data_IF_062259682743
#
_entry.id   IF_062259682743
#
_cell.length_a   1.000
_cell.length_b   1.000
_cell.length_c   1.000
_cell.angle_alpha   90.00
_cell.angle_beta   90.00
_cell.angle_gamma   90.00
#
_symmetry.space_group_name_H-M   'P 1'
#
loop_
_entity.id
_entity.type
_entity.pdbx_description
1 polymer ?
#
# COMPACT_ATOMS: atom_id res chain seq x y z
N UNK A 1 34.74 -20.78 41.55
CA UNK A 1 34.09 -19.27 41.13
C UNK A 1 34.07 -19.83 39.72
N UNK A 2 32.99 -19.64 39.17
CA UNK A 2 32.80 -19.14 37.65
C UNK A 2 31.33 -19.10 37.52
N UNK A 3 30.74 -17.93 37.47
CA UNK A 3 29.21 -18.08 37.37
C UNK A 3 29.11 -17.04 36.59
N UNK A 4 28.54 -18.06 35.33
CA UNK A 4 27.84 -17.66 33.95
C UNK A 4 26.67 -17.37 33.89
N UNK A 5 26.27 -16.06 34.44
CA UNK A 5 24.96 -15.58 34.73
C UNK A 5 24.87 -15.38 33.07
N UNK A 6 24.01 -16.50 32.45
CA UNK A 6 23.15 -16.43 30.94
C UNK A 6 22.19 -15.13 31.35
N UNK A 7 22.86 -13.77 30.27
CA UNK A 7 21.90 -12.98 30.71
C UNK A 7 20.46 -12.67 29.44
N UNK A 8 19.42 -12.43 29.88
CA UNK A 8 18.82 -13.03 28.26
C UNK A 8 18.58 -12.28 27.23
N UNK A 9 18.60 -12.77 25.95
CA UNK A 9 18.55 -12.08 25.15
C UNK A 9 17.93 -10.81 24.67
N UNK A 10 18.32 -9.77 24.69
CA UNK A 10 17.32 -8.55 25.01
C UNK A 10 16.85 -8.16 23.71
N UNK A 11 16.86 -9.17 22.37
CA UNK A 11 16.27 -9.18 21.42
C UNK A 11 16.29 -10.22 20.33
N UNK A 12 15.21 -10.66 20.06
CA UNK A 12 14.98 -11.60 19.38
C UNK A 12 15.27 -11.78 18.11
N UNK A 13 15.68 -10.54 17.74
CA UNK A 13 15.88 -9.87 16.32
C UNK A 13 17.48 -10.81 16.02
N UNK A 14 18.21 -10.31 17.04
CA UNK A 14 20.06 -10.66 16.42
C UNK A 14 19.88 -12.22 17.13
N UNK A 15 19.38 -12.93 17.29
CA UNK A 15 19.02 -14.19 17.16
C UNK A 15 18.52 -15.27 16.09
N UNK A 16 17.49 -14.30 15.20
CA UNK A 16 16.69 -14.86 13.62
C UNK A 16 17.84 -14.15 12.68
N UNK A 17 18.92 -13.19 12.62
CA UNK A 17 19.87 -12.79 11.84
C UNK A 17 20.81 -13.86 11.66
N UNK A 18 21.39 -14.37 12.72
CA UNK A 18 22.27 -15.60 12.88
C UNK A 18 21.66 -16.52 12.10
N UNK A 19 20.09 -17.17 12.14
CA UNK A 19 19.78 -18.64 11.87
C UNK A 19 19.34 -18.19 10.32
N UNK A 20 19.60 -16.88 9.60
CA UNK A 20 19.49 -16.94 8.09
C UNK A 20 17.71 -17.27 7.44
N UNK A 21 16.86 -17.07 8.55
CA UNK A 21 15.44 -17.61 7.84
C UNK A 21 14.79 -16.22 7.12
N UNK A 22 14.43 -16.99 5.59
CA UNK A 22 14.61 -15.78 4.75
C UNK A 22 13.36 -15.81 4.65
N UNK A 23 12.02 -14.57 4.35
CA UNK A 23 10.88 -14.55 3.41
C UNK A 23 9.76 -15.29 4.25
N UNK A 24 9.82 -16.67 4.24
CA UNK A 24 8.55 -17.40 4.64
C UNK A 24 8.25 -17.04 6.22
N UNK A 25 9.01 -17.09 6.84
CA UNK A 25 9.49 -15.97 8.78
C UNK A 25 8.23 -14.99 8.38
N UNK A 26 8.14 -13.71 8.07
CA UNK A 26 7.78 -12.79 8.05
C UNK A 26 6.27 -13.28 7.74
N UNK A 27 5.55 -13.78 7.04
CA UNK A 27 4.52 -14.06 6.71
C UNK A 27 3.99 -15.00 8.36
N UNK A 28 4.28 -16.07 8.92
CA UNK A 28 4.26 -16.48 9.79
C UNK A 28 4.51 -15.37 11.07
N UNK A 29 5.03 -14.70 11.08
CA UNK A 29 5.20 -13.22 12.32
C UNK A 29 4.62 -12.24 12.59
N UNK A 30 3.45 -11.86 11.26
CA UNK A 30 3.15 -10.99 11.19
C UNK A 30 1.39 -11.10 11.28
N UNK A 31 1.23 -10.67 12.47
CA UNK A 31 -0.76 -10.60 12.85
C UNK A 31 -1.59 -10.22 12.30
N UNK A 32 -1.03 -8.57 11.43
CA UNK A 32 -2.10 -8.01 10.23
C UNK A 32 -1.39 -8.16 8.94
N UNK A 33 -2.26 -8.06 7.87
CA UNK A 33 -1.47 -7.65 7.02
C UNK A 33 -2.50 -7.05 6.00
N UNK A 34 -1.71 -6.15 5.03
CA UNK A 34 -2.39 -4.75 4.41
C UNK A 34 -2.30 -5.44 2.96
N UNK A 35 -3.48 -5.75 2.64
CA UNK A 35 -3.49 -6.22 1.28
C UNK A 35 -3.59 -5.03 0.24
N UNK A 36 -2.60 -5.01 -1.29
CA UNK A 36 -2.82 -3.57 -1.63
C UNK A 36 -3.15 -4.53 -3.52
N UNK A 37 -3.20 -3.84 -4.52
CA UNK A 37 -2.93 -4.45 -5.74
C UNK A 37 -1.74 -4.19 -6.20
N UNK A 38 -1.42 -2.94 -6.08
CA UNK A 38 0.27 -3.55 -7.27
C UNK A 38 1.99 -2.99 -6.09
N UNK A 39 2.84 -3.37 -6.72
CA UNK A 39 3.80 -3.55 -6.34
C UNK A 39 4.37 -1.80 -5.61
N UNK A 40 4.14 -0.67 -7.40
CA UNK A 40 4.12 0.42 -6.58
C UNK A 40 3.09 1.00 -5.10
N UNK A 41 2.39 0.58 -5.33
CA UNK A 41 1.17 0.84 -3.66
C UNK A 41 2.45 0.21 -2.53
N UNK A 42 2.26 -1.27 -2.82
CA UNK A 42 3.25 -1.63 -1.38
C UNK A 42 4.73 -0.76 -0.91
N UNK A 43 5.14 -0.25 -2.24
CA UNK A 43 6.36 0.68 -1.90
C UNK A 43 5.90 2.03 -1.01
N UNK A 44 5.03 2.42 -1.58
CA UNK A 44 4.39 4.04 -1.44
C UNK A 44 3.51 3.99 0.02
N UNK A 45 2.92 2.99 0.33
CA UNK A 45 2.02 2.49 1.44
C UNK A 45 3.22 2.39 2.67
N UNK A 46 4.29 1.88 2.26
CA UNK A 46 4.72 1.22 3.32
C UNK A 46 5.53 2.28 4.23
N UNK A 47 6.24 3.27 2.70
CA UNK A 47 7.30 4.37 3.35
C UNK A 47 5.81 5.66 3.99
N UNK A 48 4.81 5.82 3.35
CA UNK A 48 3.96 6.38 4.19
C UNK A 48 3.20 6.47 5.26
N UNK A 49 3.32 4.79 5.54
CA UNK A 49 2.84 4.51 6.91
C UNK A 49 3.47 4.87 8.17
N UNK A 50 4.80 4.08 7.63
CA UNK A 50 6.20 4.21 8.31
C UNK A 50 6.03 5.85 8.84
N UNK A 51 6.20 6.84 7.96
CA UNK A 51 6.38 8.33 8.25
C UNK A 51 4.82 8.84 9.24
N UNK A 52 3.80 8.28 8.95
CA UNK A 52 2.48 9.10 9.70
C UNK A 52 2.34 8.33 10.80
N UNK A 53 2.09 6.68 11.47
CA UNK A 53 2.39 6.37 12.86
C UNK A 53 3.36 5.73 12.71
N UNK A 54 3.73 6.60 14.25
CA UNK A 54 5.10 5.52 15.26
C UNK A 54 4.67 4.18 15.36
N UNK A 55 3.25 3.94 15.52
CA UNK A 55 2.88 2.58 16.27
C UNK A 55 2.85 1.31 14.91
N UNK A 56 2.28 2.11 13.99
CA UNK A 56 2.51 1.38 12.49
C UNK A 56 3.62 1.25 12.26
N UNK A 57 4.81 2.05 11.87
CA UNK A 57 6.04 2.05 11.76
C UNK A 57 6.55 0.43 12.66
N UNK A 58 6.55 0.69 14.30
CA UNK A 58 7.28 -0.03 14.69
C UNK A 58 6.45 -1.68 14.50
N UNK A 59 5.33 -1.14 14.15
CA UNK A 59 5.12 -3.18 13.59
C UNK A 59 4.98 -3.58 12.84
N UNK A 60 5.30 -2.67 11.55
CA UNK A 60 6.06 -3.42 10.15
C UNK A 60 7.77 -3.81 10.35
N UNK A 61 8.26 -3.02 11.24
CA UNK A 61 9.66 -2.97 11.95
C UNK A 61 9.98 -4.36 12.44
N UNK A 62 9.06 -4.64 13.23
CA UNK A 62 8.87 -6.16 14.49
C UNK A 62 8.05 -7.27 13.72
N UNK A 63 7.90 -6.87 12.41
CA UNK A 63 7.26 -7.82 11.53
C UNK A 63 5.24 -8.16 12.05
N UNK A 64 4.75 -7.66 13.17
CA UNK A 64 3.57 -7.67 13.17
C UNK A 64 2.61 -7.29 12.44
N UNK A 65 3.24 -6.29 11.06
CA UNK A 65 2.40 -5.73 10.41
C UNK A 65 2.94 -6.05 8.96
N UNK A 66 2.85 -6.74 7.89
CA UNK A 66 3.40 -7.27 6.59
C UNK A 66 1.95 -6.05 5.70
N UNK A 67 2.86 -6.17 4.85
CA UNK A 67 1.78 -5.19 3.43
C UNK A 67 2.68 -6.22 1.97
N UNK A 68 1.18 -6.87 1.42
CA UNK A 68 1.40 -8.01 0.94
C UNK A 68 0.53 -7.19 -0.51
N UNK A 69 1.23 -7.18 -1.56
CA UNK A 69 0.67 -6.87 -3.29
C UNK A 69 -0.13 -8.37 -3.91
N UNK A 70 -1.12 -8.37 -4.49
CA UNK A 70 -2.00 -8.44 -5.74
C UNK A 70 -0.62 -9.16 -6.52
N UNK A 71 0.02 -8.63 -6.96
CA UNK A 71 0.97 -8.94 -8.27
C UNK A 71 0.05 -8.10 -9.30
N UNK A 72 -0.53 -7.41 -9.35
CA UNK A 72 -1.33 -7.29 -10.67
C UNK A 72 -2.37 -8.51 -10.73
N UNK A 73 -2.21 -9.71 -10.11
CA UNK A 73 -2.78 -10.47 -10.54
C UNK A 73 -4.63 -10.56 -9.21
N UNK A 74 -5.79 -10.34 -10.32
CA UNK A 74 -6.84 -9.72 -9.48
C UNK A 74 -8.09 -10.99 -8.96
N UNK A 75 -6.59 -11.59 -7.93
CA UNK A 75 -7.56 -12.71 -7.00
C UNK A 75 -7.20 -12.05 -5.66
N UNK A 76 -7.67 -11.40 -5.52
CA UNK A 76 -8.16 -10.89 -3.46
C UNK A 76 -8.57 -12.25 -2.90
N UNK A 77 -9.74 -12.43 -3.08
CA UNK A 77 -10.32 -13.83 -2.73
C UNK A 77 -9.07 -15.20 -2.64
N UNK A 78 -8.85 -15.46 -3.50
CA UNK A 78 -7.33 -16.15 -3.16
C UNK A 78 -6.12 -15.74 -2.46
N UNK A 79 -5.58 -14.45 -1.85
CA UNK A 79 -5.22 -13.58 -1.45
C UNK A 79 -5.38 -13.88 0.55
N UNK A 80 -6.80 -13.55 0.20
CA UNK A 80 -7.39 -13.71 1.89
C UNK A 80 -8.32 -15.12 2.62
N UNK A 81 -7.75 -16.08 1.45
CA UNK A 81 -7.84 -17.13 1.73
C UNK A 81 -6.92 -17.89 2.22
N UNK A 82 -5.17 -17.26 1.69
CA UNK A 82 -4.13 -17.67 2.22
C UNK A 82 -3.75 -17.65 3.53
N UNK A 83 -4.14 -15.57 3.98
CA UNK A 83 -4.13 -14.89 4.98
C UNK A 83 -5.02 -15.40 6.07
N UNK A 84 -6.15 -16.09 5.89
CA UNK A 84 -6.84 -16.65 7.04
C UNK A 84 -6.46 -18.07 7.58
N UNK A 85 -5.61 -18.78 6.04
CA UNK A 85 -5.02 -20.34 6.57
C UNK A 85 -4.41 -19.95 7.58
N UNK A 86 -3.08 -19.19 7.35
CA UNK A 86 -2.13 -18.42 8.09
C UNK A 86 -2.89 -17.82 9.86
N UNK A 87 -4.23 -17.85 10.22
CA UNK A 87 -4.62 -17.02 11.52
C UNK A 87 -4.38 -15.48 11.13
N UNK A 88 -3.89 -15.17 10.22
CA UNK A 88 -3.78 -13.66 10.43
C UNK A 88 -4.77 -12.56 10.10
N UNK A 89 -5.21 -11.84 10.61
CA UNK A 89 -5.63 -10.67 10.45
C UNK A 89 -5.58 -9.98 8.94
N UNK A 90 -6.89 -9.82 8.10
CA UNK A 90 -6.10 -9.03 7.21
C UNK A 90 -6.94 -7.54 7.34
N UNK A 91 -6.19 -6.98 6.52
CA UNK A 91 -7.04 -5.34 5.85
C UNK A 91 -6.67 -5.57 4.41
N UNK A 92 -7.68 -4.66 3.17
CA UNK A 92 -7.58 -4.27 2.28
C UNK A 92 -7.41 -3.37 1.73
N UNK A 93 -6.75 -2.77 1.13
CA UNK A 93 -6.48 -1.26 0.62
C UNK A 93 -6.22 -1.58 -0.85
N UNK A 94 -7.22 -1.03 -1.65
CA UNK A 94 -7.43 -1.19 -3.10
C UNK A 94 -8.13 0.31 -3.52
N UNK A 95 -7.99 0.09 -5.24
CA UNK A 95 -8.12 1.08 -5.89
C UNK A 95 -10.14 1.51 -5.95
N UNK A 96 -10.24 2.88 -5.84
CA UNK A 96 -11.71 2.76 -6.13
C UNK A 96 -11.97 2.96 -7.43
N UNK A 97 -11.62 1.65 -8.01
CA UNK A 97 -12.36 1.52 -9.99
C UNK A 97 -13.32 0.58 -9.51
N UNK A 98 -13.19 -0.15 -11.21
CA UNK A 98 -13.77 -1.12 -11.35
C UNK A 98 -13.27 -2.32 -10.96
N UNK A 99 -11.89 -2.61 -11.37
CA UNK A 99 -10.87 -3.97 -10.70
C UNK A 99 -11.23 -3.97 -9.23
N UNK A 100 -11.28 -2.99 -8.48
CA UNK A 100 -10.81 -2.97 -7.09
C UNK A 100 -12.39 -2.87 -6.46
N UNK A 101 -13.35 -2.78 -7.07
CA UNK A 101 -14.35 -3.25 -6.84
C UNK A 101 -15.36 -4.18 -6.95
N UNK A 102 -14.73 -4.89 -7.70
CA UNK A 102 -15.25 -6.33 -8.75
C UNK A 102 -14.45 -7.02 -7.45
N UNK A 103 -13.35 -6.79 -7.71
CA UNK A 103 -12.63 -8.11 -6.51
C UNK A 103 -13.10 -7.85 -4.91
N UNK A 104 -12.91 -6.80 -4.12
CA UNK A 104 -13.63 -6.43 -3.55
C UNK A 104 -14.99 -7.29 -3.01
N UNK A 105 -16.08 -7.17 -3.96
CA UNK A 105 -17.37 -7.59 -3.90
C UNK A 105 -17.47 -9.06 -3.98
N UNK A 106 -16.48 -9.39 -4.82
CA UNK A 106 -16.13 -11.55 -5.29
C UNK A 106 -16.06 -11.73 -3.71
N UNK A 107 -15.06 -10.60 -3.17
CA UNK A 107 -14.43 -11.25 -1.61
C UNK A 107 -15.52 -11.55 -0.84
N UNK A 108 -16.62 -10.30 -0.82
CA UNK A 108 -17.23 -10.36 0.01
C UNK A 108 -18.14 -11.31 0.00
N UNK A 109 -18.69 -11.57 -1.22
CA UNK A 109 -19.63 -12.73 -1.34
C UNK A 109 -18.89 -13.97 -1.03
N UNK A 110 -18.11 -14.21 -1.49
CA UNK A 110 -17.17 -15.27 -0.69
C UNK A 110 -16.94 -15.71 0.65
N UNK A 111 -17.70 -14.78 1.52
CA UNK A 111 -17.17 -14.80 2.92
C UNK A 111 -15.97 -14.45 3.53
N UNK A 112 -14.82 -14.24 2.48
CA UNK A 112 -13.28 -13.52 2.93
C UNK A 112 -13.18 -12.35 3.06
N UNK A 113 -13.94 -11.03 3.28
CA UNK A 113 -14.05 -9.61 3.50
C UNK A 113 -15.26 -9.17 3.94
N UNK A 114 -14.77 -8.55 4.98
CA UNK A 114 -15.95 -7.95 5.33
C UNK A 114 -15.77 -5.87 5.08
N UNK A 115 -16.63 -5.66 5.07
CA UNK A 115 -16.74 -4.23 4.35
C UNK A 115 -15.82 -3.45 6.18
N UNK A 116 -15.53 -3.63 6.82
CA UNK A 116 -14.64 -3.16 8.40
C UNK A 116 -13.09 -2.97 7.71
N UNK A 117 -13.26 -4.47 6.90
CA UNK A 117 -11.69 -5.02 6.50
C UNK A 117 -11.08 -3.86 5.34
N UNK A 118 -11.89 -3.36 4.72
CA UNK A 118 -12.08 -2.89 2.97
C UNK A 118 -11.47 -1.45 3.43
N UNK A 119 -10.68 -0.68 2.77
CA UNK A 119 -10.39 0.49 1.99
C UNK A 119 -10.37 0.82 1.05
N UNK A 120 -11.30 1.76 0.19
CA UNK A 120 -10.67 2.37 -1.16
C UNK A 120 -10.42 3.77 -1.12
N UNK A 121 -9.33 3.84 -2.53
CA UNK A 121 -8.56 4.96 -2.78
C UNK A 121 -10.25 6.18 -2.91
N UNK A 122 -10.57 6.93 -2.28
CA UNK A 122 -11.78 7.91 -2.38
C UNK A 122 -11.21 9.13 -2.50
N UNK A 123 -10.98 10.18 -3.96
CA UNK A 123 -11.27 11.24 -3.95
C UNK A 123 -12.32 12.56 -4.25
N UNK A 124 -12.78 12.96 -3.09
CA UNK A 124 -13.97 13.74 -3.37
C UNK A 124 -14.52 14.64 -4.63
N UNK A 125 -16.02 13.81 -5.63
CA UNK A 125 -15.87 14.30 -6.57
C UNK A 125 -15.33 13.60 -7.58
N UNK A 126 -14.61 12.28 -7.50
CA UNK A 126 -14.28 11.67 -8.10
C UNK A 126 -15.00 10.41 -8.38
N UNK A 127 -15.49 9.82 -8.93
CA UNK A 127 -15.85 8.78 -9.85
C UNK A 127 -15.23 7.36 -9.29
N UNK A 128 -14.40 7.00 -10.21
CA UNK A 128 -13.31 6.11 -9.99
C UNK A 128 -11.91 7.10 -9.46
N UNK A 129 -11.22 6.74 -8.29
CA UNK A 129 -9.71 7.04 -8.14
C UNK A 129 -8.42 5.64 -7.93
N UNK A 130 -7.66 6.07 -8.01
CA UNK A 130 -6.25 5.23 -7.58
C UNK A 130 -5.31 6.10 -6.67
N UNK A 131 -4.63 4.95 -6.51
CA UNK A 131 -3.56 5.54 -4.60
C UNK A 131 -2.96 6.53 -5.56
N UNK A 132 -2.86 7.10 -6.98
CA UNK A 132 -2.19 8.24 -7.67
C UNK A 132 -2.39 9.21 -7.45
N UNK A 133 -3.88 9.57 -7.00
CA UNK A 133 -4.79 10.40 -7.56
C UNK A 133 -4.55 11.16 -5.69
N UNK A 134 -3.82 10.45 -4.72
CA UNK A 134 -4.55 10.86 -3.12
C UNK A 134 -2.75 11.30 -2.78
N UNK A 135 -1.94 11.68 -4.33
CA UNK A 135 -0.11 12.41 -4.28
C UNK A 135 -0.63 13.49 -4.56
N UNK A 136 0.40 14.50 -3.90
CA UNK A 136 0.52 16.25 -4.66
C UNK A 136 1.21 15.98 -5.91
N UNK A 137 0.51 16.97 -6.88
CA UNK A 137 0.93 16.35 -8.37
C UNK A 137 2.45 17.17 -8.30
N UNK A 138 2.59 18.07 -7.62
CA UNK A 138 4.28 18.85 -7.25
C UNK A 138 5.06 17.97 -7.46
N UNK A 139 4.59 16.72 -6.86
CA UNK A 139 5.69 15.50 -6.25
C UNK A 139 7.04 14.95 -7.13
N UNK A 140 5.79 14.71 -8.43
CA UNK A 140 6.09 13.81 -9.79
C UNK A 140 5.77 15.03 -11.18
N UNK A 141 5.10 16.10 -11.10
CA UNK A 141 5.18 16.67 -12.37
C UNK A 141 6.53 16.76 -12.87
N UNK A 142 7.53 17.57 -12.31
CA UNK A 142 9.03 17.05 -13.08
C UNK A 142 9.44 16.17 -13.53
N UNK A 143 9.40 15.03 -12.76
CA UNK A 143 9.77 13.71 -13.12
C UNK A 143 9.48 13.39 -14.54
N UNK A 144 7.78 13.51 -14.33
CA UNK A 144 7.40 13.27 -16.08
C UNK A 144 7.84 13.64 -17.04
N UNK A 145 7.58 15.05 -16.90
CA UNK A 145 8.36 16.51 -17.70
C UNK A 145 9.72 15.92 -18.56
N UNK A 146 10.93 15.60 -17.45
CA UNK A 146 12.21 15.38 -17.57
C UNK A 146 12.41 13.78 -18.50
N UNK A 147 11.47 13.04 -17.50
CA UNK A 147 11.59 11.33 -18.30
C UNK A 147 10.77 10.92 -19.84
N UNK A 148 9.52 11.85 -19.65
CA UNK A 148 8.54 11.25 -20.78
C UNK A 148 8.23 12.71 -21.39
N UNK A 149 8.85 13.85 -21.44
CA UNK A 149 8.50 15.00 -21.82
C UNK A 149 6.91 15.35 -21.69
N UNK A 150 6.06 15.00 -20.69
CA UNK A 150 4.63 15.04 -20.84
C UNK A 150 4.63 16.26 -19.77
N UNK A 151 3.78 16.80 -19.71
CA UNK A 151 3.32 17.87 -18.74
C UNK A 151 2.07 17.65 -17.95
N UNK A 152 1.92 17.52 -16.58
CA UNK A 152 1.10 17.14 -15.93
C UNK A 152 -0.19 18.52 -15.96
N UNK A 153 0.68 19.77 -16.36
CA UNK A 153 -0.06 21.14 -16.36
C UNK A 153 -1.13 21.75 -17.58
N UNK A 154 -0.89 20.41 -18.07
CA UNK A 154 -1.69 20.21 -19.42
C UNK A 154 -3.00 20.46 -19.15
N UNK A 155 -3.93 21.50 -19.67
CA UNK A 155 -5.67 20.36 -19.60
C UNK A 155 -6.15 19.52 -20.14
N UNK A 156 -5.29 18.77 -20.81
CA UNK A 156 -5.35 16.77 -20.54
C UNK A 156 -5.47 16.19 -19.20
N UNK A 157 -4.52 16.69 -18.28
CA UNK A 157 -3.96 15.98 -17.10
C UNK A 157 -5.47 16.53 -16.34
N UNK A 158 -6.04 17.32 -16.39
CA UNK A 158 -7.41 17.88 -15.52
C UNK A 158 -8.69 17.13 -15.32
N UNK A 159 -9.24 17.10 -15.05
CA UNK A 159 -10.64 16.44 -14.90
C UNK A 159 -11.12 15.13 -13.53
N UNK A 160 -12.21 14.65 -13.80
CA UNK A 160 -12.27 13.91 -12.58
C UNK A 160 -12.25 12.38 -12.99
N UNK A 161 -11.60 12.18 -13.80
CA UNK A 161 -11.10 10.60 -14.32
C UNK A 161 -10.12 9.98 -13.13
N UNK A 162 -10.05 8.69 -13.24
CA UNK A 162 -8.72 8.26 -12.53
C UNK A 162 -7.76 8.87 -13.03
N UNK A 163 -6.53 8.85 -12.33
CA UNK A 163 -5.13 8.97 -12.94
C UNK A 163 -4.32 8.74 -13.35
N UNK A 164 -4.50 7.35 -14.55
CA UNK A 164 -4.27 6.55 -15.13
C UNK A 164 -4.83 7.18 -16.51
N UNK A 165 -6.21 7.25 -16.25
CA UNK A 165 -7.03 7.71 -17.73
C UNK A 165 -6.14 9.02 -17.94
N UNK A 166 -6.38 9.99 -16.48
CA UNK A 166 -5.86 11.46 -17.03
C UNK A 166 -4.65 11.73 -17.70
N UNK A 167 -3.18 10.52 -17.27
CA UNK A 167 -1.85 10.68 -17.44
C UNK A 167 -1.99 9.95 -18.75
N UNK A 168 -2.71 9.01 -19.46
CA UNK A 168 -2.89 8.57 -20.87
C UNK A 168 -3.36 9.52 -21.93
N UNK A 169 -4.44 10.06 -21.46
CA UNK A 169 -4.30 11.29 -22.50
C UNK A 169 -3.79 12.37 -22.20
N UNK A 170 -2.63 12.90 -21.11
CA UNK A 170 -1.66 13.83 -21.23
C UNK A 170 -0.29 13.18 -22.19
N UNK A 171 -0.26 11.89 -22.19
CA UNK A 171 0.61 10.82 -23.03
C UNK A 171 0.20 11.37 -24.68
N UNK A 172 -1.17 10.72 -24.95
CA UNK A 172 -1.70 10.65 -25.99
C UNK A 172 -1.85 12.07 -26.86
N UNK A 173 -2.35 13.07 -26.17
CA UNK A 173 -2.44 14.39 -26.48
C UNK A 173 -0.87 14.94 -27.29
N UNK A 174 0.20 14.45 -27.04
CA UNK A 174 1.74 15.20 -27.17
C UNK A 174 1.99 13.74 -28.68
N UNK A 175 1.43 13.05 -29.10
CA UNK A 175 1.92 11.96 -29.50
C UNK A 175 2.82 10.32 -28.94
N UNK A 176 2.56 10.64 -27.85
CA UNK A 176 3.38 9.66 -27.08
C UNK A 176 2.43 8.32 -26.73
N UNK A 177 3.79 6.92 -26.55
CA UNK A 177 2.55 5.55 -26.63
C UNK A 177 2.20 5.95 -25.57
N UNK A 178 1.22 5.31 -24.97
CA UNK A 178 0.79 4.69 -23.52
C UNK A 178 0.42 3.08 -23.36
N UNK A 179 0.55 2.62 -23.02
CA UNK A 179 0.95 0.87 -22.84
C UNK A 179 1.10 0.35 -21.49
N UNK A 180 0.50 -0.64 -21.38
CA UNK A 180 0.33 -1.41 -19.70
C UNK A 180 1.84 -1.19 -19.42
N UNK A 181 2.89 -1.27 -19.85
CA UNK A 181 4.30 -1.00 -19.14
C UNK A 181 4.68 -0.13 -18.81
N UNK A 182 4.43 0.98 -19.96
CA UNK A 182 4.84 2.47 -19.75
C UNK A 182 3.89 3.06 -18.58
N UNK A 183 2.67 2.48 -18.19
CA UNK A 183 1.83 3.19 -17.22
C UNK A 183 2.56 2.44 -15.86
N UNK A 184 2.73 1.24 -15.66
CA UNK A 184 3.64 0.51 -14.50
C UNK A 184 4.73 1.32 -14.07
N UNK A 185 5.45 1.79 -15.40
CA UNK A 185 7.05 2.09 -15.32
C UNK A 185 6.89 3.45 -14.85
N UNK A 186 5.53 4.14 -15.24
CA UNK A 186 5.64 5.54 -14.40
C UNK A 186 5.24 5.65 -13.08
N UNK A 187 4.39 4.33 -12.71
CA UNK A 187 3.75 4.60 -11.28
C UNK A 187 4.82 3.82 -10.51
N UNK A 188 5.57 3.01 -10.68
CA UNK A 188 6.75 2.77 -10.38
C UNK A 188 7.32 3.96 -9.52
N UNK A 189 7.95 5.17 -11.01
CA UNK A 189 9.24 5.99 -10.44
C UNK A 189 8.27 6.61 -10.02
N UNK A 190 6.99 6.92 -9.55
CA UNK A 190 6.18 7.80 -8.84
C UNK A 190 6.36 6.99 -7.40
N UNK A 191 6.10 5.77 -6.92
CA UNK A 191 6.29 5.19 -5.83
C UNK A 191 7.28 5.56 -5.24
N UNK A 192 9.24 5.48 -5.74
CA UNK A 192 10.24 5.59 -5.39
C UNK A 192 10.35 6.74 -5.14
N UNK A 193 9.14 8.02 -5.61
CA UNK A 193 9.38 9.64 -5.53
C UNK A 193 8.53 9.76 -3.93
N UNK A 194 7.61 9.03 -3.88
CA UNK A 194 7.02 8.61 -2.31
C UNK A 194 7.74 8.22 -1.28
N UNK A 195 8.75 7.16 -1.74
CA UNK A 195 9.42 6.44 -1.03
C UNK A 195 10.65 7.76 0.05
N UNK A 196 10.99 8.28 -0.94
CA UNK A 196 12.02 9.48 -0.81
C UNK A 196 11.22 10.79 -0.10
N UNK A 197 10.12 11.38 0.06
CA UNK A 197 9.48 12.02 0.22
C UNK A 197 7.85 11.91 0.45
N UNK A 198 8.05 10.86 1.64
CA UNK A 198 6.85 10.57 2.64
C UNK A 198 6.50 11.83 3.00
N UNK A 199 6.95 12.67 3.85
CA UNK A 199 6.41 14.28 3.98
C UNK A 199 5.37 14.81 3.35
N UNK A 200 5.65 14.84 2.29
CA UNK A 200 4.94 16.13 1.16
C UNK A 200 4.39 15.15 -0.03
N UNK A 201 4.41 13.68 -0.16
CA UNK A 201 3.60 12.89 -1.58
C UNK A 201 2.29 13.08 -1.12
N UNK A 202 1.64 13.49 0.44
CA UNK A 202 0.04 13.14 -0.02
C UNK A 202 -0.26 15.00 -0.39
N UNK A 203 -1.75 14.60 -0.75
CA UNK A 203 -2.43 16.06 -1.33
C UNK A 203 -2.98 16.47 0.29
N UNK A 204 -2.99 17.10 0.92
CA UNK A 204 -3.70 17.63 2.03
C UNK A 204 -5.09 17.13 1.89
N UNK A 205 -6.07 17.70 0.50
CA UNK A 205 -7.44 17.92 0.64
C UNK A 205 -8.55 16.50 -0.24
N UNK A 206 -7.47 15.35 -0.23
CA UNK A 206 -7.23 14.02 -1.20
C UNK A 206 -7.31 12.70 -0.16
N UNK A 207 -6.30 12.96 0.78
CA UNK A 207 -5.69 11.95 1.70
C UNK A 207 -7.02 11.54 2.67
N UNK A 208 -7.66 11.74 2.69
CA UNK A 208 -9.39 11.05 3.57
C UNK A 208 -9.58 9.65 3.80
N UNK A 209 -9.09 8.84 2.51
CA UNK A 209 -8.67 7.35 2.39
C UNK A 209 -7.79 6.94 3.16
N UNK A 210 -6.90 7.52 3.00
CA UNK A 210 -5.37 6.81 3.75
C UNK A 210 -5.51 7.42 5.34
N UNK A 211 -6.11 8.18 5.46
CA UNK A 211 -6.19 8.79 7.34
C UNK A 211 -7.31 7.97 7.67
N UNK A 212 -8.32 7.02 7.23
CA UNK A 212 -8.83 6.22 7.79
C UNK A 212 -8.49 4.60 7.16
N UNK A 213 -7.52 4.56 6.45
CA UNK A 213 -6.98 2.99 6.43
C UNK A 213 -5.85 3.32 8.09
N UNK A 214 -5.19 4.43 8.16
CA UNK A 214 -4.47 4.51 8.99
C UNK A 214 -4.96 4.23 10.35
N UNK A 215 -6.15 4.64 10.78
CA UNK A 215 -7.12 3.92 12.24
C UNK A 215 -7.62 2.87 12.18
N UNK A 216 -8.12 2.36 10.50
CA UNK A 216 -8.19 1.14 10.66
C UNK A 216 -7.40 0.00 11.30
N UNK A 217 -5.99 0.17 10.62
CA UNK A 217 -4.71 -0.55 11.20
C UNK A 217 -4.44 -0.90 12.28
N UNK A 218 -4.41 0.59 12.85
CA UNK A 218 -3.90 1.09 14.60
C UNK A 218 -4.93 0.48 15.52
N UNK A 219 -6.03 0.02 15.30
CA UNK A 219 -7.55 -0.63 15.90
C UNK A 219 -6.91 -1.95 15.41
N UNK A 220 -6.51 -2.58 14.18
CA UNK A 220 -6.54 -4.19 14.50
C UNK A 220 -5.57 -4.26 15.14
N UNK A 221 -4.38 -3.49 14.98
CA UNK A 221 -2.93 -4.19 15.66
C UNK A 221 -3.25 -3.77 17.00
N UNK A 222 -4.05 -3.41 17.91
CA UNK A 222 -4.45 -3.13 18.90
C UNK A 222 -4.96 -4.11 19.21
N UNK A 223 -6.02 -4.71 18.67
CA UNK A 223 -7.06 -6.09 19.47
C UNK A 223 -5.71 -7.18 18.82
N UNK A 224 -4.69 -7.32 18.23
CA UNK A 224 -4.26 -8.01 18.20
C UNK A 224 -2.80 -8.33 19.49
N UNK A 225 -2.40 -7.26 19.73
CA UNK A 225 -2.16 -7.06 20.63
C UNK A 225 -2.19 -7.47 22.29
N UNK A 226 -3.68 -7.55 22.43
CA UNK A 226 -4.68 -7.99 23.04
C UNK A 226 -4.60 -9.34 23.39
N UNK A 227 -5.33 -9.85 22.62
CA UNK A 227 -4.75 -11.51 21.89
C UNK A 227 -3.66 -12.53 22.40
N UNK A 228 -2.28 -11.40 22.82
CA UNK A 228 -1.05 -12.16 23.34
C UNK A 228 -1.30 -11.95 24.57
N UNK A 229 -1.69 -11.58 26.03
CA UNK A 229 -1.75 -11.20 26.87
C UNK A 229 -2.23 -12.06 27.89
#
# INVERSE_FOLDING_TARGET
MNNRKVAPAKHVREIRDILGVRAADNLRNAEVILVVEGEDDRISLTALLKFTSERIAKSIDQGGLAIESLLGGSNLSYKLSQIREAMCLAHSFLDNDKCGRDSSSKAQQDGLLEIADLTLTVCQGMKESELEDLYDEKLYSEMILNKYGVSTHSPKFKGHDKWSDRMCRAFRHLGKPWSDQIETDVKLAIARLVEQNPQSALNAHKRNSFDALIQALETKLMTAEEHKN
#
